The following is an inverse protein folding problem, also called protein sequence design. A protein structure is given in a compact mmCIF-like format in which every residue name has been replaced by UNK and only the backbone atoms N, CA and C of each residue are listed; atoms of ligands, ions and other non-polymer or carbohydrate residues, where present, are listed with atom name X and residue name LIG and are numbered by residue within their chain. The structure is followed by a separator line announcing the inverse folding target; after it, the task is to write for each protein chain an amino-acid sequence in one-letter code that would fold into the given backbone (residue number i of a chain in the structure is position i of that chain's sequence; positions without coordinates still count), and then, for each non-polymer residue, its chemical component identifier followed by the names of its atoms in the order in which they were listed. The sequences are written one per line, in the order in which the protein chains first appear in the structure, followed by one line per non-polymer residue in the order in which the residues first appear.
data_IF_654415962961
#
_entry.id   IF_654415962961
#
_cell.length_a   1.000
_cell.length_b   1.000
_cell.length_c   1.000
_cell.angle_alpha   90.00
_cell.angle_beta   90.00
_cell.angle_gamma   90.00
#
_symmetry.space_group_name_H-M   'P 1'
#
loop_
_entity.id
_entity.type
_entity.pdbx_description
1 polymer ?
#
# COMPACT_ATOMS: atom_id res chain seq x y z
N UNK A 1 0.27 24.02 58.20
CA UNK A 1 -1.29 23.60 59.24
C UNK A 1 -2.35 23.34 57.94
N UNK A 2 -2.87 22.20 58.34
CA UNK A 2 -4.10 21.55 58.03
C UNK A 2 -5.10 22.12 57.96
N UNK A 3 -5.84 21.80 57.19
CA UNK A 3 -7.37 21.37 57.39
C UNK A 3 -8.33 20.86 55.94
N UNK A 4 -8.30 19.76 56.90
CA UNK A 4 -9.74 19.06 55.40
C UNK A 4 -11.07 19.39 55.06
N UNK A 5 -11.54 19.02 54.12
CA UNK A 5 -13.17 18.98 54.05
C UNK A 5 -13.01 17.97 52.43
N UNK A 6 -13.73 17.03 52.65
CA UNK A 6 -14.44 16.07 51.55
C UNK A 6 -15.89 16.15 51.14
N UNK A 7 -16.20 15.89 50.09
CA UNK A 7 -17.14 15.63 49.80
C UNK A 7 -17.39 14.64 47.91
N UNK A 8 -17.40 13.33 48.31
CA UNK A 8 -18.13 12.64 46.78
C UNK A 8 -19.67 12.43 47.06
N UNK A 9 -20.65 12.84 45.96
CA UNK A 9 -21.91 12.38 46.00
C UNK A 9 -22.20 11.76 44.71
N UNK A 10 -21.98 10.67 44.81
CA UNK A 10 -22.61 9.15 43.40
C UNK A 10 -24.21 9.52 44.06
N UNK A 11 -24.67 9.53 42.75
CA UNK A 11 -26.26 8.88 43.02
C UNK A 11 -26.70 8.20 42.01
N UNK A 12 -26.80 6.81 42.57
CA UNK A 12 -27.59 5.48 42.32
C UNK A 12 -28.83 5.68 41.82
N UNK A 13 -29.16 4.56 40.98
CA UNK A 13 -30.21 3.52 40.85
C UNK A 13 -30.24 2.90 39.43
N UNK A 14 -29.19 1.73 39.60
CA UNK A 14 -29.90 0.37 39.24
C UNK A 14 -31.51 0.49 38.97
N UNK A 15 -32.21 -0.16 38.05
CA UNK A 15 -32.76 -1.54 38.33
C UNK A 15 -33.14 -2.42 36.76
N UNK A 16 -32.50 -3.26 36.94
CA UNK A 16 -32.83 -4.26 35.58
C UNK A 16 -34.29 -5.06 35.56
N UNK A 17 -34.71 -5.00 34.25
CA UNK A 17 -35.55 -6.41 33.33
C UNK A 17 -35.13 -7.18 32.71
N UNK A 18 -34.78 -8.40 32.87
CA UNK A 18 -34.34 -9.13 31.74
C UNK A 18 -35.99 -9.70 31.08
N UNK A 19 -35.69 -10.96 30.09
CA UNK A 19 -36.62 -11.38 29.67
C UNK A 19 -37.53 -11.53 28.25
N UNK A 20 -36.90 -12.10 26.91
CA UNK A 20 -37.39 -12.50 26.21
C UNK A 20 -38.70 -11.99 25.27
N UNK A 21 -38.73 -11.74 24.21
CA UNK A 21 -39.76 -12.30 23.14
C UNK A 21 -39.00 -12.94 21.84
N UNK A 22 -38.53 -14.16 21.20
CA UNK A 22 -38.46 -14.42 19.93
C UNK A 22 -39.81 -14.10 19.14
N UNK A 23 -39.61 -13.27 17.82
CA UNK A 23 -40.17 -13.32 16.89
C UNK A 23 -39.49 -12.79 15.24
N UNK A 24 -39.10 -14.15 14.70
CA UNK A 24 -38.71 -14.53 13.36
C UNK A 24 -39.75 -13.76 12.50
N UNK A 25 -39.15 -13.14 11.73
CA UNK A 25 -40.34 -12.46 10.25
C UNK A 25 -39.75 -12.74 9.08
N UNK A 26 -40.82 -13.81 8.77
CA UNK A 26 -40.36 -14.13 7.08
C UNK A 26 -40.76 -13.39 6.35
N UNK A 27 -39.70 -13.18 5.24
CA UNK A 27 -39.67 -12.49 4.42
C UNK A 27 -39.82 -12.96 3.07
N UNK A 28 -41.48 -13.18 2.99
CA UNK A 28 -41.43 -14.14 1.32
C UNK A 28 -41.52 -13.45 0.35
N UNK A 29 -40.68 -14.35 -0.98
CA UNK A 29 -40.46 -14.53 -2.05
C UNK A 29 -41.97 -14.80 -2.76
N UNK A 30 -42.26 -14.14 -3.81
CA UNK A 30 -43.66 -14.53 -4.90
C UNK A 30 -42.96 -12.97 -6.18
N UNK A 31 -43.33 -13.08 -7.37
CA UNK A 31 -43.37 -14.13 -8.36
C UNK A 31 -42.54 -13.09 -9.89
N UNK A 32 -41.75 -14.36 -10.41
CA UNK A 32 -42.41 -15.47 -11.59
C UNK A 32 -41.02 -15.71 -12.37
N UNK A 33 -41.51 -17.15 -12.79
CA UNK A 33 -41.68 -17.65 -13.82
C UNK A 33 -40.66 -17.53 -15.44
N UNK A 34 -40.51 -18.29 -15.87
CA UNK A 34 -40.41 -19.88 -16.16
C UNK A 34 -40.12 -20.17 -17.62
N UNK A 35 -38.79 -20.89 -18.07
CA UNK A 35 -38.79 -22.17 -19.07
C UNK A 35 -37.18 -22.69 -19.86
N UNK A 36 -37.27 -23.87 -20.31
CA UNK A 36 -36.01 -23.74 -21.09
C UNK A 36 -34.97 -24.54 -20.40
N UNK A 37 -34.24 -25.21 -20.18
CA UNK A 37 -34.38 -26.58 -21.09
C UNK A 37 -34.15 -27.65 -20.01
N UNK A 38 -34.64 -29.09 -20.13
CA UNK A 38 -34.29 -30.17 -18.87
C UNK A 38 -33.98 -31.22 -20.17
N UNK A 39 -33.31 -32.34 -19.57
CA UNK A 39 -33.49 -33.70 -20.34
C UNK A 39 -31.89 -33.66 -21.01
N UNK A 40 -31.02 -34.43 -20.49
CA UNK A 40 -30.51 -36.33 -20.32
C UNK A 40 -30.11 -36.80 -21.45
N UNK A 41 -29.41 -37.93 -21.61
CA UNK A 41 -28.71 -38.55 -22.40
C UNK A 41 -27.49 -39.62 -21.77
N UNK A 42 -28.41 -40.31 -21.01
CA UNK A 42 -28.00 -41.83 -20.99
C UNK A 42 -27.97 -42.48 -22.38
N UNK A 43 -27.24 -43.38 -22.77
CA UNK A 43 -27.15 -44.31 -23.65
C UNK A 43 -25.73 -44.93 -24.17
N UNK A 44 -26.43 -46.31 -23.21
CA UNK A 44 -25.02 -47.97 -23.14
C UNK A 44 -26.16 -48.32 -24.45
N UNK A 45 -24.97 -48.84 -25.23
CA UNK A 45 -25.30 -49.94 -26.27
C UNK A 45 -23.88 -50.88 -27.16
N UNK A 46 -24.50 -52.28 -26.64
CA UNK A 46 -23.25 -53.10 -27.00
C UNK A 46 -23.12 -53.39 -28.11
N UNK A 47 -21.46 -54.42 -28.68
CA UNK A 47 -21.67 -55.00 -29.23
C UNK A 47 -20.95 -56.02 -28.94
N UNK A 48 -21.99 -57.49 -29.60
CA UNK A 48 -21.56 -58.98 -29.12
C UNK A 48 -21.98 -59.43 -30.66
N UNK A 49 -21.01 -60.53 -31.38
CA UNK A 49 -20.92 -61.67 -31.97
C UNK A 49 -19.86 -62.45 -32.33
N UNK A 50 -19.70 -63.37 -32.56
CA UNK A 50 -20.10 -64.57 -33.01
C UNK A 50 -19.40 -65.96 -32.62
N UNK A 51 -19.97 -66.84 -32.23
CA UNK A 51 -20.28 -68.44 -32.42
C UNK A 51 -19.14 -69.09 -32.45
N UNK A 52 -18.86 -70.02 -32.08
CA UNK A 52 -18.73 -71.40 -32.19
C UNK A 52 -18.61 -72.65 -31.03
N UNK A 53 -19.30 -74.02 -31.41
CA UNK A 53 -20.00 -74.84 -30.71
C UNK A 53 -19.20 -76.47 -31.00
N UNK A 54 -19.39 -77.25 -30.71
CA UNK A 54 -19.37 -77.91 -28.80
C UNK A 54 -18.54 -79.62 -29.37
N UNK A 55 -17.90 -79.97 -28.31
CA UNK A 55 -18.27 -81.52 -28.52
C UNK A 55 -17.73 -82.14 -26.43
N UNK A 56 -18.87 -83.31 -26.81
CA UNK A 56 -19.37 -84.52 -26.05
C UNK A 56 -18.18 -85.56 -24.63
N UNK A 57 -18.29 -85.26 -23.51
CA UNK A 57 -18.65 -86.94 -23.52
C UNK A 57 -18.84 -86.73 -21.92
N UNK A 58 -19.36 -88.06 -21.24
CA UNK A 58 -19.76 -88.04 -19.79
C UNK A 58 -19.36 -89.21 -18.92
N UNK A 59 -19.94 -88.81 -17.35
CA UNK A 59 -20.09 -89.91 -16.58
C UNK A 59 -19.15 -90.57 -15.98
N UNK A 60 -18.54 -90.52 -14.39
CA UNK A 60 -18.81 -91.96 -13.55
C UNK A 60 -18.09 -91.30 -11.92
N UNK A 61 -18.86 -91.81 -11.13
CA UNK A 61 -18.51 -92.17 -9.86
C UNK A 61 -17.78 -91.36 -8.69
N UNK A 62 -18.66 -91.33 -8.32
CA UNK A 62 -18.31 -91.47 -5.88
C UNK A 62 -17.15 -91.69 -5.57
N UNK A 63 -16.08 -91.49 -4.97
CA UNK A 63 -15.97 -91.63 -3.36
C UNK A 63 -14.73 -90.61 -2.87
N UNK A 64 -15.31 -91.10 -1.29
CA UNK A 64 -14.15 -89.77 -0.75
C UNK A 64 -14.51 -88.35 -0.27
N UNK A 65 -14.56 -88.14 0.39
CA UNK A 65 -14.95 -87.36 1.69
C UNK A 65 -13.75 -87.29 2.70
N UNK A 66 -13.09 -86.72 2.94
CA UNK A 66 -12.71 -86.43 4.55
C UNK A 66 -12.65 -85.59 4.87
N UNK A 67 -13.30 -84.75 6.01
CA UNK A 67 -12.99 -84.43 7.25
C UNK A 67 -11.74 -83.18 6.90
N UNK A 68 -12.43 -81.86 7.04
CA UNK A 68 -11.63 -80.79 7.69
C UNK A 68 -12.89 -79.93 8.56
N UNK A 69 -13.24 -80.79 9.41
CA UNK A 69 -13.58 -80.26 10.55
C UNK A 69 -12.55 -79.39 11.68
N UNK A 70 -12.70 -78.70 11.55
CA UNK A 70 -12.35 -77.46 13.21
C UNK A 70 -11.01 -76.92 13.00
N UNK A 71 -10.81 -75.67 12.62
CA UNK A 71 -10.22 -74.73 13.38
C UNK A 71 -10.76 -73.45 12.78
N UNK A 72 -11.89 -72.97 13.36
CA UNK A 72 -12.65 -71.98 13.54
C UNK A 72 -12.06 -71.71 15.49
N UNK A 73 -10.93 -71.31 15.26
CA UNK A 73 -10.14 -70.25 16.18
C UNK A 73 -10.93 -69.53 17.25
N UNK A 74 -11.19 -70.57 18.27
CA UNK A 74 -12.25 -69.54 19.74
C UNK A 74 -11.74 -68.32 20.31
N UNK A 75 -11.89 -67.18 19.44
CA UNK A 75 -11.63 -65.91 19.99
C UNK A 75 -12.51 -65.67 21.11
N UNK A 76 -12.08 -65.98 21.88
CA UNK A 76 -12.37 -65.20 23.52
C UNK A 76 -12.91 -64.50 23.40
N UNK A 77 -14.23 -64.68 24.08
CA UNK A 77 -15.07 -63.39 24.75
C UNK A 77 -14.10 -63.22 25.93
N UNK A 78 -13.44 -62.34 25.81
CA UNK A 78 -12.39 -61.43 27.02
C UNK A 78 -13.58 -60.11 26.64
N UNK A 79 -13.45 -59.05 27.39
CA UNK A 79 -14.27 -57.91 27.84
C UNK A 79 -13.12 -57.36 26.89
N UNK A 80 -13.60 -56.66 25.55
CA UNK A 80 -12.68 -55.83 24.97
C UNK A 80 -12.74 -54.64 25.21
N UNK A 81 -12.19 -54.28 26.39
CA UNK A 81 -11.86 -53.07 26.95
C UNK A 81 -12.01 -51.73 25.91
N UNK A 82 -13.36 -51.07 25.79
CA UNK A 82 -13.59 -50.50 24.64
C UNK A 82 -12.82 -48.96 25.44
N UNK A 83 -12.42 -48.68 24.67
CA UNK A 83 -11.11 -47.63 24.86
C UNK A 83 -12.28 -46.28 25.25
N UNK A 84 -12.34 -45.93 26.45
CA UNK A 84 -13.31 -45.12 27.01
C UNK A 84 -13.37 -43.77 25.65
N UNK A 85 -14.79 -43.68 25.35
CA UNK A 85 -14.77 -42.72 24.35
C UNK A 85 -14.36 -41.53 24.39
N UNK A 86 -13.51 -40.96 25.80
CA UNK A 86 -12.67 -39.50 25.58
C UNK A 86 -11.56 -39.89 25.13
N UNK A 87 -10.76 -41.29 24.97
CA UNK A 87 -9.22 -41.18 24.45
C UNK A 87 -9.50 -41.37 22.83
N UNK A 88 -10.82 -42.30 22.82
CA UNK A 88 -11.29 -41.97 21.21
C UNK A 88 -11.11 -40.51 20.31
N UNK A 89 -12.21 -39.61 21.29
CA UNK A 89 -11.96 -38.18 20.91
C UNK A 89 -10.75 -37.43 21.29
N UNK A 90 -9.82 -37.53 21.85
CA UNK A 90 -8.78 -37.15 22.12
C UNK A 90 -7.97 -37.36 21.01
N UNK A 91 -8.10 -38.84 20.26
CA UNK A 91 -6.78 -39.18 19.19
C UNK A 91 -7.49 -38.14 17.91
N UNK A 92 -9.15 -38.15 17.56
CA UNK A 92 -9.50 -37.18 16.63
C UNK A 92 -8.80 -35.92 16.29
N UNK A 93 -9.36 -35.00 17.86
CA UNK A 93 -9.18 -33.83 18.02
C UNK A 93 -7.36 -33.89 17.70
N UNK A 94 -6.49 -34.58 18.48
CA UNK A 94 -5.13 -35.03 17.79
C UNK A 94 -4.57 -34.69 16.52
N UNK A 95 -5.37 -35.94 15.60
CA UNK A 95 -5.58 -35.95 14.27
C UNK A 95 -5.69 -35.12 13.27
N UNK A 96 -6.58 -34.04 13.94
CA UNK A 96 -7.15 -32.70 13.12
C UNK A 96 -6.19 -31.51 13.28
N UNK A 97 -5.77 -31.55 14.81
CA UNK A 97 -4.48 -30.47 14.82
C UNK A 97 -2.95 -30.75 14.24
N UNK A 98 -3.09 -32.11 14.07
CA UNK A 98 -2.00 -32.34 13.31
C UNK A 98 -2.23 -32.21 12.06
N UNK A 99 -3.48 -32.18 10.88
CA UNK A 99 -3.47 -32.01 9.97
C UNK A 99 -3.66 -30.50 9.63
N UNK A 100 -3.54 -29.86 9.98
CA UNK A 100 -3.71 -28.66 10.61
C UNK A 100 -2.58 -27.55 10.14
N UNK A 101 -1.91 -27.67 11.32
CA UNK A 101 -0.44 -27.66 11.70
C UNK A 101 0.34 -28.06 9.95
N UNK A 102 -0.12 -29.35 9.47
CA UNK A 102 0.83 -29.54 8.45
C UNK A 102 0.60 -29.00 7.16
N UNK A 103 -0.87 -28.52 7.14
CA UNK A 103 -1.16 -27.67 6.29
C UNK A 103 -1.12 -26.23 6.31
N UNK A 104 -0.67 -25.55 7.51
CA UNK A 104 -0.43 -24.32 7.87
C UNK A 104 1.14 -24.48 7.44
N UNK A 105 1.80 -25.02 7.80
CA UNK A 105 3.10 -25.25 7.15
C UNK A 105 3.19 -25.28 5.93
N UNK A 106 2.71 -26.19 5.10
CA UNK A 106 3.03 -26.45 3.76
C UNK A 106 2.49 -24.51 3.24
N UNK A 107 1.50 -24.12 3.85
CA UNK A 107 1.02 -23.22 2.81
C UNK A 107 2.10 -21.93 3.31
N UNK A 108 2.71 -21.51 4.52
CA UNK A 108 3.61 -20.63 4.92
C UNK A 108 4.86 -21.02 4.13
N UNK A 109 5.30 -22.08 4.12
CA UNK A 109 6.56 -22.44 2.93
C UNK A 109 6.22 -21.98 1.66
N UNK A 110 5.02 -22.28 0.80
CA UNK A 110 4.70 -21.25 -0.23
C UNK A 110 4.52 -20.25 -0.23
N UNK A 111 4.32 -19.08 0.66
CA UNK A 111 4.08 -17.96 0.63
C UNK A 111 5.44 -17.45 0.61
N UNK A 112 5.92 -18.28 1.88
CA UNK A 112 7.58 -18.15 1.39
C UNK A 112 8.49 -18.31 0.50
N UNK A 113 8.16 -19.09 -0.59
CA UNK A 113 8.47 -19.06 -1.72
C UNK A 113 8.08 -18.14 -2.42
N UNK A 114 6.75 -18.28 -2.81
CA UNK A 114 6.39 -16.65 -3.51
C UNK A 114 7.04 -15.36 -3.04
N UNK A 115 7.02 -15.03 -1.94
CA UNK A 115 8.05 -13.89 -1.40
C UNK A 115 9.28 -13.59 -1.91
N UNK A 116 9.88 -14.96 -1.55
CA UNK A 116 11.16 -14.57 -1.68
C UNK A 116 11.38 -14.49 -3.42
N UNK A 117 10.76 -15.29 -4.40
CA UNK A 117 10.71 -15.10 -5.82
C UNK A 117 10.26 -13.74 -6.27
N UNK A 118 9.16 -12.92 -5.35
CA UNK A 118 9.10 -11.81 -6.01
C UNK A 118 10.21 -10.78 -5.80
N UNK A 119 10.75 -10.91 -4.43
CA UNK A 119 11.54 -10.17 -3.86
C UNK A 119 12.98 -10.60 -5.25
N UNK A 120 13.57 -11.79 -5.29
CA UNK A 120 14.28 -12.09 -6.57
C UNK A 120 14.32 -11.40 -7.66
N UNK A 121 12.93 -11.57 -8.15
CA UNK A 121 12.51 -10.67 -9.56
C UNK A 121 12.38 -9.06 -9.73
N UNK A 122 11.44 -8.24 -8.56
CA UNK A 122 11.16 -7.27 -8.29
C UNK A 122 9.96 -7.24 -8.67
N UNK A 123 9.28 -5.98 -8.41
CA UNK A 123 8.00 -5.88 -8.81
C UNK A 123 7.49 -5.57 -10.29
N UNK A 124 8.85 -4.46 -10.75
CA UNK A 124 8.60 -3.97 -12.28
C UNK A 124 7.41 -3.12 -12.57
N UNK A 125 7.27 -2.10 -11.40
CA UNK A 125 5.99 -1.66 -11.90
C UNK A 125 5.18 -1.32 -13.08
N UNK A 126 4.48 -1.28 -13.44
CA UNK A 126 3.27 -0.72 -14.84
C UNK A 126 3.29 0.96 -14.80
N UNK A 127 3.46 0.90 -16.09
CA UNK A 127 3.64 2.57 -16.21
C UNK A 127 2.58 2.94 -17.32
N UNK A 128 1.27 3.34 -16.83
CA UNK A 128 -0.09 3.82 -17.88
C UNK A 128 -0.06 5.10 -18.53
N UNK A 129 1.10 5.40 -19.18
CA UNK A 129 1.48 6.85 -19.91
C UNK A 129 1.65 6.36 -20.94
N UNK A 130 0.57 7.22 -21.95
CA UNK A 130 1.50 7.12 -23.58
C UNK A 130 2.67 7.57 -23.56
N UNK A 131 3.22 6.88 -24.74
CA UNK A 131 4.79 7.05 -25.14
C UNK A 131 4.87 9.23 -25.40
N UNK A 132 3.81 9.31 -25.56
CA UNK A 132 3.29 10.79 -26.23
C UNK A 132 3.74 11.85 -25.13
N UNK A 133 3.23 11.72 -24.03
CA UNK A 133 3.15 12.02 -22.93
C UNK A 133 4.44 11.76 -21.57
N UNK A 134 5.23 10.78 -21.95
CA UNK A 134 6.03 10.47 -21.16
C UNK A 134 7.48 11.20 -21.46
N UNK A 135 7.55 12.14 -20.43
CA UNK A 135 8.49 12.72 -20.39
C UNK A 135 10.06 12.12 -19.72
N UNK A 136 11.33 11.41 -19.93
CA UNK A 136 11.93 10.21 -19.35
C UNK A 136 13.07 10.70 -18.58
N UNK A 137 13.52 11.92 -18.50
CA UNK A 137 14.86 12.96 -17.71
C UNK A 137 15.52 11.93 -17.43
N UNK A 138 16.29 11.45 -18.18
CA UNK A 138 17.66 10.60 -17.98
C UNK A 138 18.42 10.88 -16.81
N UNK A 139 18.79 11.75 -16.68
CA UNK A 139 20.23 12.16 -15.41
C UNK A 139 19.02 11.40 -13.91
N UNK A 140 17.57 12.24 -13.98
CA UNK A 140 17.11 11.79 -13.13
C UNK A 140 17.45 10.56 -12.67
N UNK A 141 16.88 9.40 -13.88
CA UNK A 141 16.33 8.12 -13.35
C UNK A 141 17.74 6.95 -13.39
N UNK A 142 19.06 8.23 -14.24
CA UNK A 142 20.02 7.17 -14.04
C UNK A 142 20.54 7.41 -12.04
N UNK A 143 19.95 8.71 -11.82
CA UNK A 143 20.47 8.79 -10.02
C UNK A 143 19.34 7.77 -9.53
N UNK A 144 18.03 7.86 -9.81
CA UNK A 144 17.11 6.99 -8.78
C UNK A 144 18.14 4.87 -8.80
N UNK A 145 18.33 5.03 -10.30
CA UNK A 145 19.16 3.83 -10.95
C UNK A 145 20.59 3.11 -9.53
N UNK A 146 21.20 4.01 -9.34
CA UNK A 146 22.38 4.23 -8.40
C UNK A 146 21.76 3.91 -7.00
N UNK A 147 20.81 4.83 -6.60
CA UNK A 147 20.33 4.55 -5.24
C UNK A 147 19.18 2.71 -5.09
N UNK A 148 18.88 2.40 -6.28
CA UNK A 148 18.01 1.24 -6.69
C UNK A 148 18.48 -0.13 -6.56
N UNK A 149 20.37 0.36 -6.14
CA UNK A 149 21.34 -0.97 -6.79
C UNK A 149 22.68 -0.91 -5.06
N UNK A 150 21.89 -0.89 -4.34
CA UNK A 150 23.36 -0.34 -3.10
C UNK A 150 24.06 -1.34 -3.25
N UNK A 151 25.03 -0.98 -2.31
CA UNK A 151 26.10 -2.05 -1.88
C UNK A 151 25.24 -3.14 -0.31
N UNK A 152 26.59 -4.44 -0.26
CA UNK A 152 26.39 -5.10 1.43
C UNK A 152 26.14 -4.21 1.93
N UNK A 153 26.52 -3.25 1.94
CA UNK A 153 27.30 -2.84 3.23
C UNK A 153 26.81 -1.30 3.26
N UNK A 154 26.00 -0.93 2.39
CA UNK A 154 25.54 0.23 2.75
C UNK A 154 24.34 0.43 4.34
N UNK A 155 24.66 1.70 4.66
CA UNK A 155 23.82 1.83 5.79
C UNK A 155 23.18 2.97 6.34
N UNK A 156 22.90 3.57 5.00
CA UNK A 156 21.25 4.45 5.11
C UNK A 156 20.47 4.18 4.36
N UNK A 157 19.45 4.82 4.58
CA UNK A 157 17.99 4.84 3.27
C UNK A 157 17.87 6.07 3.20
N UNK A 158 16.83 6.25 2.05
CA UNK A 158 16.58 6.98 0.80
C UNK A 158 15.54 8.01 1.18
N UNK A 159 15.72 8.85 0.68
CA UNK A 159 14.15 10.45 0.79
C UNK A 159 14.44 10.81 -0.99
N UNK A 160 13.58 10.23 -1.55
CA UNK A 160 13.10 11.13 -2.89
C UNK A 160 12.02 12.00 -2.48
N UNK A 161 12.34 13.62 -3.02
CA UNK A 161 11.26 14.77 -2.44
C UNK A 161 11.35 15.15 -3.73
N UNK A 162 9.75 15.92 -3.88
CA UNK A 162 9.77 17.52 -4.72
C UNK A 162 8.52 17.31 -5.04
N UNK A 163 8.40 18.35 -5.09
CA UNK A 163 6.35 19.26 -5.57
C UNK A 163 5.89 18.41 -6.32
N UNK A 164 4.73 18.55 -5.54
CA UNK A 164 3.48 17.48 -6.36
C UNK A 164 3.51 17.47 -7.92
N UNK A 165 3.10 16.65 -8.70
CA UNK A 165 2.79 17.01 -10.02
C UNK A 165 4.58 17.09 -11.04
N UNK A 166 5.56 17.15 -10.04
CA UNK A 166 6.85 16.70 -10.99
C UNK A 166 7.48 16.00 -11.55
N UNK A 167 6.21 14.51 -11.48
CA UNK A 167 7.10 13.29 -12.50
C UNK A 167 7.65 12.35 -11.28
N UNK A 168 7.84 12.54 -10.36
CA UNK A 168 8.40 11.67 -9.07
C UNK A 168 8.13 10.22 -9.79
N UNK A 169 6.68 9.86 -9.28
CA UNK A 169 5.91 8.10 -9.18
C UNK A 169 6.79 7.90 -10.54
N UNK A 170 6.31 8.39 -11.81
CA UNK A 170 6.57 8.21 -13.07
C UNK A 170 8.18 7.76 -13.06
N UNK A 171 9.14 8.64 -12.77
CA UNK A 171 10.47 8.65 -12.61
C UNK A 171 11.10 7.45 -11.85
N UNK A 172 10.56 7.23 -10.69
CA UNK A 172 10.54 6.00 -9.53
C UNK A 172 10.20 4.84 -9.94
N UNK A 173 9.26 5.08 -10.66
CA UNK A 173 8.28 3.57 -11.90
C UNK A 173 9.69 3.13 -12.51
N UNK A 174 10.11 4.17 -13.76
CA UNK A 174 10.83 4.06 -14.54
C UNK A 174 12.32 3.76 -14.07
N UNK A 175 13.22 3.77 -13.55
CA UNK A 175 14.03 3.28 -12.85
C UNK A 175 13.78 2.01 -12.17
N UNK A 176 12.77 2.02 -11.38
CA UNK A 176 12.44 0.47 -10.44
C UNK A 176 12.41 -0.63 -11.77
N UNK A 177 11.81 -0.63 -13.04
CA UNK A 177 11.22 -1.46 -13.86
C UNK A 177 12.89 -1.22 -14.70
N UNK A 178 13.36 -0.44 -14.51
CA UNK A 178 15.22 -0.56 -15.73
C UNK A 178 15.98 -1.42 -14.55
N UNK A 179 15.97 -1.36 -13.23
CA UNK A 179 16.43 -2.31 -12.37
C UNK A 179 16.17 -3.72 -12.24
N UNK A 180 15.09 -3.80 -12.15
CA UNK A 180 13.71 -5.26 -11.70
C UNK A 180 14.52 -5.58 -10.89
N UNK A 181 15.71 -6.66 -10.90
CA UNK A 181 16.32 -7.46 -10.15
C UNK A 181 16.28 -6.95 -8.19
N UNK A 182 15.63 -7.35 -7.33
CA UNK A 182 15.76 -6.58 -5.99
C UNK A 182 15.12 -5.41 -5.44
N UNK A 183 14.62 -4.66 -6.56
CA UNK A 183 13.62 -3.73 -6.30
C UNK A 183 11.89 -4.14 -6.07
N UNK A 184 11.59 -4.08 -4.50
CA UNK A 184 10.07 -4.03 -4.27
C UNK A 184 9.76 -2.50 -4.08
N UNK A 185 8.57 -2.31 -5.24
CA UNK A 185 7.83 -1.05 -5.38
C UNK A 185 6.05 -1.22 -4.67
N UNK A 186 6.05 0.18 -3.67
CA UNK A 186 4.72 -0.38 -2.76
C UNK A 186 4.18 1.37 -3.19
N UNK A 187 3.26 0.87 -4.16
CA UNK A 187 2.60 2.44 -4.26
C UNK A 187 0.92 2.36 -2.81
N UNK A 188 1.47 3.39 -1.94
CA UNK A 188 0.59 3.69 -0.93
C UNK A 188 -0.56 4.33 -1.47
N UNK A 189 -2.13 3.63 -1.49
CA UNK A 189 -3.32 4.18 -2.12
C UNK A 189 -2.79 5.84 -1.69
N UNK A 190 -4.35 6.72 -2.59
CA UNK A 190 -4.55 7.78 -2.82
C UNK A 190 -6.08 7.94 -2.15
N UNK A 191 -6.66 7.30 -2.15
CA UNK A 191 -7.72 7.10 -1.25
C UNK A 191 -8.41 7.06 0.17
N UNK A 192 -8.78 7.86 1.09
CA UNK A 192 -9.26 8.37 2.34
C UNK A 192 -9.90 6.88 2.53
N UNK A 193 -10.35 6.26 2.09
CA UNK A 193 -11.26 4.61 2.38
C UNK A 193 -10.25 3.83 2.47
N UNK A 194 -9.08 3.44 1.71
CA UNK A 194 -8.43 2.58 1.36
C UNK A 194 -6.49 3.08 2.26
N UNK A 195 -6.71 4.41 2.47
CA UNK A 195 -5.55 4.67 3.12
C UNK A 195 -5.27 3.90 4.50
N UNK A 196 -5.95 3.15 5.25
CA UNK A 196 -5.94 3.14 6.43
C UNK A 196 -5.07 1.86 6.97
N UNK A 197 -4.45 1.63 7.86
CA UNK A 197 -3.61 0.49 8.15
C UNK A 197 -3.95 -1.19 7.37
N UNK A 198 -5.05 -0.94 7.06
CA UNK A 198 -5.45 -2.50 6.21
C UNK A 198 -5.57 -2.07 4.87
N UNK A 199 -5.58 -0.91 3.92
CA UNK A 199 -5.44 -1.08 2.26
C UNK A 199 -3.95 -1.11 2.58
N UNK A 200 -3.46 0.16 3.38
CA UNK A 200 -1.99 -0.37 2.65
C UNK A 200 -1.15 -2.02 3.44
N UNK A 201 -1.56 -2.14 4.10
CA UNK A 201 -0.80 -3.77 4.56
C UNK A 201 -1.41 -4.72 3.33
N UNK A 202 -2.67 -4.53 2.27
CA UNK A 202 -2.90 -5.21 1.69
C UNK A 202 -2.44 -4.80 0.62
N UNK A 203 -1.76 -3.60 -0.29
CA UNK A 203 -1.23 -3.43 -0.93
C UNK A 203 0.48 -3.96 -0.74
N UNK A 204 0.81 -3.63 0.32
CA UNK A 204 2.43 -3.92 0.56
C UNK A 204 2.19 -5.63 0.30
N UNK A 205 1.11 -6.04 0.64
CA UNK A 205 0.98 -7.68 0.35
C UNK A 205 1.11 -8.01 -0.82
N UNK A 206 0.31 -7.62 -1.57
CA UNK A 206 0.15 -7.57 -3.00
C UNK A 206 1.38 -7.54 -3.74
N UNK A 207 2.01 -6.52 -3.38
CA UNK A 207 3.28 -6.31 -3.81
C UNK A 207 4.49 -7.23 -3.84
N UNK A 208 4.41 -7.66 -2.58
CA UNK A 208 5.04 -8.71 -2.24
C UNK A 208 4.97 -10.32 -2.94
N UNK A 209 3.36 -10.31 -3.72
CA UNK A 209 2.58 -11.57 -3.89
C UNK A 209 2.43 -12.32 -2.22
N UNK A 210 2.46 -11.78 -1.43
CA UNK A 210 2.17 -12.43 -0.13
C UNK A 210 0.87 -12.47 0.19
N UNK A 211 0.09 -13.23 0.96
CA UNK A 211 -1.24 -13.91 0.68
C UNK A 211 -1.47 -13.76 2.24
N UNK A 212 -2.28 -13.11 3.12
CA UNK A 212 -2.79 -12.86 4.24
C UNK A 212 -3.64 -14.09 4.61
N UNK A 213 -3.18 -14.79 5.23
CA UNK A 213 -3.97 -16.46 5.68
C UNK A 213 -4.48 -15.59 7.04
N UNK A 214 -5.83 -15.11 6.73
CA UNK A 214 -6.69 -15.21 7.99
C UNK A 214 -7.70 -16.69 8.68
N UNK A 215 -6.83 -17.51 8.22
CA UNK A 215 -7.24 -18.97 8.56
C UNK A 215 -6.81 -18.96 10.30
N UNK A 216 -8.19 -18.26 11.18
CA UNK A 216 -7.75 -18.95 12.29
C UNK A 216 -8.06 -20.37 12.26
N UNK A 217 -6.92 -21.19 12.22
CA UNK A 217 -6.31 -22.48 12.56
C UNK A 217 -7.28 -23.09 13.19
N UNK A 218 -7.86 -24.58 13.76
CA UNK A 218 -8.51 -25.02 14.30
C UNK A 218 -7.84 -25.22 15.57
N UNK A 219 -6.43 -25.19 15.51
CA UNK A 219 -5.57 -25.19 16.43
C UNK A 219 -5.07 -23.60 17.72
N UNK A 220 -5.67 -22.45 16.34
CA UNK A 220 -5.89 -21.11 16.81
C UNK A 220 -6.86 -20.76 17.68
N UNK A 221 -8.04 -21.71 17.24
CA UNK A 221 -9.46 -21.18 17.84
C UNK A 221 -9.82 -22.12 18.93
N UNK A 222 -8.98 -23.21 19.38
CA UNK A 222 -8.19 -24.12 20.39
C UNK A 222 -7.74 -23.71 21.45
N UNK A 223 -6.43 -22.81 20.60
CA UNK A 223 -5.82 -21.48 21.90
C UNK A 223 -6.59 -21.34 22.80
N UNK A 224 -7.27 -19.97 21.79
CA UNK A 224 -8.36 -19.01 22.15
C UNK A 224 -9.75 -19.71 23.24
N UNK A 225 -9.86 -20.49 22.28
CA UNK A 225 -10.82 -20.98 23.80
C UNK A 225 -10.37 -22.07 25.17
N UNK A 226 -9.15 -22.51 24.76
CA UNK A 226 -8.62 -23.27 26.02
C UNK A 226 -7.30 -22.22 26.90
N UNK A 227 -6.89 -21.50 26.35
CA UNK A 227 -5.67 -20.66 26.84
C UNK A 227 -5.66 -19.32 27.16
N UNK A 228 -7.10 -18.60 26.32
CA UNK A 228 -7.15 -17.44 26.64
C UNK A 228 -6.56 -16.72 25.90
N UNK A 229 -5.72 -17.42 25.08
CA UNK A 229 -4.26 -16.25 23.78
C UNK A 229 -4.96 -15.81 22.72
N UNK A 230 -5.09 -14.45 23.27
CA UNK A 230 -5.43 -13.55 22.26
C UNK A 230 -4.36 -13.79 21.17
N UNK A 231 -4.92 -14.30 19.57
CA UNK A 231 -4.04 -14.09 18.71
C UNK A 231 -3.14 -12.88 18.23
N UNK A 232 -2.28 -12.89 18.27
CA UNK A 232 -1.42 -11.35 18.24
C UNK A 232 -2.13 -11.02 16.76
N UNK A 233 -2.88 -10.12 16.67
CA UNK A 233 -3.51 -9.57 15.66
C UNK A 233 -2.56 -7.96 15.19
N UNK A 234 -1.35 -8.59 14.78
CA UNK A 234 -0.59 -8.09 14.09
C UNK A 234 -0.86 -7.43 12.66
N UNK A 235 -1.16 -6.46 12.29
CA UNK A 235 -1.58 -5.72 11.39
C UNK A 235 -1.19 -6.29 10.12
N UNK A 236 -1.92 -6.11 8.70
CA UNK A 236 -1.46 -6.77 7.65
C UNK A 236 0.11 -6.24 7.49
N UNK A 237 0.28 -4.74 6.91
CA UNK A 237 1.39 -3.95 6.54
C UNK A 237 2.70 -4.96 7.77
N UNK A 238 2.47 -4.87 9.12
CA UNK A 238 3.72 -5.68 10.11
C UNK A 238 3.89 -7.49 9.52
N UNK A 239 2.90 -7.85 8.82
CA UNK A 239 3.14 -9.26 8.25
C UNK A 239 3.79 -9.17 7.34
N UNK A 240 3.42 -8.32 6.83
CA UNK A 240 4.29 -8.50 5.18
C UNK A 240 5.55 -7.57 4.97
N UNK A 241 6.01 -6.71 6.04
CA UNK A 241 7.34 -5.98 6.05
C UNK A 241 8.16 -7.32 6.79
N UNK A 242 7.44 -8.16 7.80
CA UNK A 242 8.42 -9.24 8.46
C UNK A 242 8.75 -10.34 7.29
N UNK A 243 7.42 -10.45 6.28
CA UNK A 243 7.74 -11.20 5.12
C UNK A 243 8.74 -11.06 4.32
N UNK A 244 8.45 -9.49 3.84
CA UNK A 244 10.09 -9.12 3.07
C UNK A 244 11.05 -9.35 3.70
N UNK A 245 11.59 -9.23 5.49
CA UNK A 245 12.33 -9.04 5.79
C UNK A 245 13.30 -10.06 5.70
N UNK A 246 12.36 -11.37 5.82
CA UNK A 246 12.87 -12.57 5.41
C UNK A 246 13.41 -12.97 4.45
N UNK A 247 12.97 -12.68 3.24
CA UNK A 247 13.02 -12.43 2.05
C UNK A 247 14.33 -12.01 1.54
N UNK A 248 14.49 -10.63 1.94
CA UNK A 248 15.84 -9.82 2.26
C UNK A 248 17.00 -10.67 2.79
N UNK A 249 17.13 -11.33 3.87
CA UNK A 249 17.85 -11.97 4.24
C UNK A 249 18.57 -13.24 3.43
N UNK A 250 17.47 -14.13 2.79
CA UNK A 250 17.59 -14.92 1.74
C UNK A 250 18.29 -13.90 0.41
N UNK A 251 17.58 -13.65 -0.27
CA UNK A 251 18.35 -12.56 -1.20
C UNK A 251 19.83 -11.98 -1.17
N UNK A 252 19.86 -11.10 -0.02
CA UNK A 252 21.34 -10.73 0.25
C UNK A 252 22.16 -12.04 0.50
N UNK A 253 22.11 -13.47 0.86
CA UNK A 253 23.24 -14.32 1.01
C UNK A 253 23.02 -14.97 -0.51
N UNK A 254 22.52 -14.82 -1.24
CA UNK A 254 21.86 -15.62 -2.86
C UNK A 254 23.17 -14.22 -3.58
N UNK A 255 22.95 -13.27 -3.84
CA UNK A 255 23.32 -12.16 -4.78
C UNK A 255 24.31 -10.93 -4.07
N UNK A 256 24.44 -11.22 -2.87
CA UNK A 256 25.21 -10.35 -1.76
C UNK A 256 25.42 -8.87 -2.31
N UNK A 257 24.14 -8.79 -2.25
CA UNK A 257 23.30 -7.30 -2.06
C UNK A 257 22.25 -7.17 -1.60
N UNK A 258 22.49 -6.34 -1.02
CA UNK A 258 20.71 -5.06 -0.31
C UNK A 258 19.73 -5.20 -1.73
N UNK A 259 18.55 -6.42 -0.91
CA UNK A 259 17.58 -5.62 -2.03
C UNK A 259 16.85 -3.95 -1.20
N UNK A 260 15.69 -3.61 -2.17
CA UNK A 260 15.58 -2.34 -2.20
C UNK A 260 13.94 -1.97 -1.40
N UNK A 261 13.28 -1.45 -1.04
CA UNK A 261 11.78 -1.40 -1.10
C UNK A 261 11.77 0.13 -1.02
N UNK A 262 10.48 0.20 -1.66
CA UNK A 262 10.20 2.28 -2.42
C UNK A 262 8.83 2.09 -1.71
N UNK A 263 8.72 2.71 -0.81
CA UNK A 263 7.19 3.63 -0.62
C UNK A 263 6.90 4.60 -1.19
N UNK A 264 6.30 4.47 -1.91
CA UNK A 264 5.65 5.63 -2.74
C UNK A 264 4.26 6.22 -2.11
N UNK A 265 4.44 7.45 -2.65
CA UNK A 265 3.59 8.11 -1.81
C UNK A 265 3.10 8.22 -0.56
N UNK A 266 4.21 8.18 0.17
CA UNK A 266 3.99 8.36 1.79
C UNK A 266 2.94 9.37 2.58
N UNK A 267 3.08 10.61 1.41
CA UNK A 267 1.96 11.47 1.89
C UNK A 267 0.33 11.06 2.48
N UNK A 268 -0.09 10.09 2.09
CA UNK A 268 -1.26 9.01 2.03
C UNK A 268 -0.82 8.77 3.51
N UNK A 269 0.00 8.33 4.03
CA UNK A 269 0.24 7.45 5.63
C UNK A 269 0.34 8.46 6.19
N UNK A 270 0.68 9.78 6.15
CA UNK A 270 0.46 10.87 7.08
C UNK A 270 -1.21 11.57 7.20
N UNK A 271 -1.30 10.98 6.52
CA UNK A 271 -3.24 11.54 6.29
C UNK A 271 -3.83 10.85 7.24
N UNK A 272 -3.63 9.64 7.15
CA UNK A 272 -4.47 7.98 7.73
C UNK A 272 -3.90 7.88 9.13
N UNK A 273 -2.81 7.50 9.66
CA UNK A 273 -2.04 6.73 10.60
C UNK A 273 -0.61 7.47 10.42
N UNK A 274 -0.21 8.59 11.16
CA UNK A 274 1.16 8.94 10.81
C UNK A 274 1.86 8.37 11.68
N UNK A 275 1.44 7.37 12.36
CA UNK A 275 2.25 6.08 13.18
C UNK A 275 3.12 5.12 12.58
N UNK A 276 2.09 5.24 11.63
CA UNK A 276 2.71 3.35 10.22
C UNK A 276 4.33 4.23 9.95
N UNK A 277 4.30 5.74 9.53
CA UNK A 277 5.11 6.53 8.80
C UNK A 277 6.47 6.17 9.45
N UNK A 278 6.33 6.63 10.87
CA UNK A 278 6.84 6.47 11.55
C UNK A 278 7.85 5.38 12.17
N UNK A 279 7.10 3.96 12.47
CA UNK A 279 7.80 2.91 12.24
C UNK A 279 7.99 2.38 11.38
N UNK A 280 7.49 2.96 10.01
CA UNK A 280 8.61 2.23 8.81
C UNK A 280 9.88 3.33 9.13
N UNK A 281 9.56 4.53 9.30
CA UNK A 281 11.53 5.30 9.65
C UNK A 281 12.01 4.78 10.46
N UNK A 282 11.53 4.43 11.51
CA UNK A 282 12.77 3.63 12.22
C UNK A 282 12.73 2.22 12.43
N UNK A 283 12.07 1.04 10.97
CA UNK A 283 12.66 0.31 10.71
C UNK A 283 13.85 0.19 9.53
N UNK A 284 13.36 1.24 8.97
CA UNK A 284 14.40 1.70 7.94
C UNK A 284 15.84 2.01 8.16
N UNK A 285 16.08 2.98 9.34
CA UNK A 285 16.73 3.01 10.51
C UNK A 285 17.42 1.58 10.80
N UNK A 286 16.90 0.32 11.74
CA UNK A 286 17.14 -0.31 11.98
C UNK A 286 17.88 -1.39 11.16
N UNK A 287 16.78 -1.69 9.72
CA UNK A 287 17.53 -2.08 8.70
C UNK A 287 19.01 -1.58 7.93
N UNK A 288 18.99 -0.53 8.10
CA UNK A 288 20.24 0.23 7.54
C UNK A 288 21.36 0.35 8.51
N UNK A 289 21.33 -0.05 10.02
CA UNK A 289 22.30 -0.41 10.73
C UNK A 289 22.59 -1.74 11.07
N UNK A 290 21.74 -2.86 10.56
CA UNK A 290 21.88 -4.09 10.25
C UNK A 290 22.45 -4.62 9.09
N UNK A 291 22.18 -3.65 7.96
CA UNK A 291 22.46 -3.93 6.74
C UNK A 291 21.36 -5.20 5.92
N UNK A 292 20.61 -5.14 6.43
CA UNK A 292 19.34 -6.02 5.78
C UNK A 292 18.70 -5.49 4.95
N UNK A 293 18.31 -4.49 4.34
CA UNK A 293 17.71 -4.06 2.99
C UNK A 293 17.46 -2.33 2.98
N UNK A 294 17.60 -1.70 1.99
CA UNK A 294 17.58 -0.65 1.78
C UNK A 294 16.37 0.37 2.00
N UNK A 295 15.42 0.98 2.65
CA UNK A 295 14.43 1.53 1.96
C UNK A 295 14.43 3.11 1.47
N UNK A 296 13.53 3.43 0.84
CA UNK A 296 13.59 4.60 0.04
C UNK A 296 11.76 5.02 0.29
N UNK A 297 11.84 6.62 0.70
CA UNK A 297 10.55 7.40 1.34
C UNK A 297 10.58 8.14 -0.35
N UNK A 298 9.16 7.93 -1.46
CA UNK A 298 9.13 9.24 -2.34
C UNK A 298 8.24 9.68 -1.69
N UNK A 299 8.12 10.83 -1.41
CA UNK A 299 7.33 11.99 -0.69
C UNK A 299 7.05 13.17 -1.33
N UNK A 300 5.76 14.04 -1.29
CA UNK A 300 6.14 15.30 -1.55
C UNK A 300 6.43 16.27 -0.39
N UNK A 301 7.14 17.24 -1.09
CA UNK A 301 7.75 18.00 -0.29
C UNK A 301 7.01 18.96 1.42
N UNK A 302 5.93 18.97 1.30
CA UNK A 302 4.86 19.53 2.21
C UNK A 302 5.08 18.92 3.90
N UNK A 303 4.31 18.22 4.39
CA UNK A 303 4.18 17.25 5.86
C UNK A 303 5.38 16.52 6.00
N UNK A 304 4.94 15.52 4.88
CA UNK A 304 6.06 13.97 5.37
C UNK A 304 7.50 14.57 5.54
N UNK A 305 8.09 14.92 5.01
CA UNK A 305 9.46 15.41 4.82
C UNK A 305 9.74 16.52 6.08
N UNK A 306 8.89 17.36 6.92
CA UNK A 306 9.21 17.64 7.74
C UNK A 306 9.19 16.89 9.59
N UNK A 307 8.14 16.05 8.82
CA UNK A 307 8.03 14.88 10.06
C UNK A 307 8.82 14.13 10.60
N UNK A 308 9.39 13.41 8.99
CA UNK A 308 10.26 12.59 9.15
C UNK A 308 11.62 12.77 9.92
N UNK A 309 12.00 14.43 9.03
CA UNK A 309 13.30 15.42 10.21
C UNK A 309 13.13 15.24 11.78
N UNK A 310 11.64 15.48 12.22
CA UNK A 310 11.32 15.58 13.88
C UNK A 310 12.10 14.30 14.34
N UNK A 311 12.13 13.42 13.56
CA UNK A 311 12.64 11.97 14.24
C UNK A 311 13.99 12.13 14.26
N UNK A 312 14.84 13.00 14.72
CA UNK A 312 16.56 13.01 14.98
C UNK A 312 17.02 11.71 15.10
N UNK A 313 16.65 10.96 15.28
CA UNK A 313 17.31 9.27 15.76
C UNK A 313 17.24 8.52 14.04
N UNK A 314 16.12 8.31 13.75
CA UNK A 314 15.86 8.27 12.63
C UNK A 314 16.17 8.26 11.57
N UNK A 315 16.28 10.15 11.56
CA UNK A 315 16.98 10.91 10.42
C UNK A 315 18.06 11.06 10.01
N UNK A 316 18.51 10.21 10.93
CA UNK A 316 20.39 10.73 11.30
C UNK A 316 21.15 9.02 10.19
N UNK A 317 19.91 8.17 10.08
CA UNK A 317 20.55 7.42 8.99
C UNK A 317 19.59 7.54 7.83
N UNK A 318 19.17 8.44 7.23
CA UNK A 318 18.86 9.21 5.77
C UNK A 318 19.90 9.42 5.25
N UNK A 319 20.18 9.57 4.10
CA UNK A 319 20.94 10.00 3.32
C UNK A 319 21.35 11.57 3.40
N UNK A 320 22.56 11.90 3.02
CA UNK A 320 22.50 13.38 3.11
C UNK A 320 21.79 14.23 1.90
N UNK A 321 22.04 13.79 1.31
CA UNK A 321 21.92 13.84 -0.39
C UNK A 321 20.41 13.34 -0.72
N UNK A 322 19.21 14.09 0.11
CA UNK A 322 18.02 14.12 -0.69
C UNK A 322 18.02 14.19 -1.85
N UNK A 323 17.14 13.42 -3.07
CA UNK A 323 16.76 13.78 -4.14
C UNK A 323 15.93 14.50 -4.34
N UNK A 324 16.18 15.82 -4.93
CA UNK A 324 14.93 16.61 -4.95
C UNK A 324 14.72 16.74 -6.29
N UNK A 325 13.57 15.89 -6.79
CA UNK A 325 12.93 16.05 -8.15
C UNK A 325 11.95 17.41 -8.26
N UNK A 326 12.48 18.07 -9.11
CA UNK A 326 11.41 20.03 -9.00
C UNK A 326 11.07 19.89 -10.66
N UNK A 327 10.63 20.89 -10.55
CA UNK A 327 10.36 21.49 -12.32
C UNK A 327 10.97 21.19 -13.56
N UNK A 328 10.83 20.82 -14.71
CA UNK A 328 11.43 21.17 -15.84
C UNK A 328 12.15 22.35 -15.69
N UNK A 329 13.26 22.28 -16.52
CA UNK A 329 13.89 23.22 -16.86
C UNK A 329 12.96 24.06 -18.31
N UNK A 330 13.22 25.29 -18.55
CA UNK A 330 12.56 25.86 -19.65
C UNK A 330 13.24 24.52 -20.88
N UNK A 331 14.28 24.63 -21.28
CA UNK A 331 14.62 23.70 -22.78
C UNK A 331 14.08 22.14 -22.35
N UNK A 332 13.67 21.34 -21.26
CA UNK A 332 13.19 20.42 -21.05
C UNK A 332 11.56 20.68 -21.28
N UNK A 333 10.99 21.84 -20.66
CA UNK A 333 9.34 22.05 -21.06
C UNK A 333 9.11 22.22 -22.13
N UNK A 334 9.87 22.99 -23.15
CA UNK A 334 9.63 23.44 -24.34
C UNK A 334 9.87 21.87 -25.16
N UNK A 335 10.94 20.73 -24.82
CA UNK A 335 10.84 19.83 -25.71
C UNK A 335 10.04 19.00 -25.48
N UNK A 336 9.23 19.21 -24.00
CA UNK A 336 8.03 17.99 -23.86
C UNK A 336 6.74 19.12 -25.09
N UNK A 337 6.74 20.03 -24.82
CA UNK A 337 5.64 20.85 -25.74
C UNK A 337 5.92 20.75 -27.06
N UNK A 338 7.07 20.70 -27.83
CA UNK A 338 7.04 20.37 -28.69
C UNK A 338 7.15 19.23 -29.37
N UNK A 339 8.00 18.72 -28.61
CA UNK A 339 8.41 17.19 -29.52
C UNK A 339 7.10 15.71 -29.17
N UNK A 340 6.90 16.15 -27.67
CA UNK A 340 6.22 15.15 -27.13
C UNK A 340 5.02 15.67 -27.56
N UNK A 341 4.45 16.90 -27.33
CA UNK A 341 2.83 17.52 -27.10
C UNK A 341 2.53 17.84 -28.68
N UNK A 342 3.58 17.96 -29.71
CA UNK A 342 3.32 18.39 -30.99
C UNK A 342 2.70 19.60 -31.11
N UNK A 343 2.93 20.33 -30.19
CA UNK A 343 2.47 21.99 -29.97
C UNK A 343 3.73 22.93 -30.98
N UNK A 344 3.51 24.01 -31.86
CA UNK A 344 4.14 24.79 -32.09
C UNK A 344 5.15 25.56 -31.07
N UNK A 345 6.18 26.10 -31.76
CA UNK A 345 7.36 26.39 -30.32
C UNK A 345 6.58 27.67 -29.96
N UNK A 346 6.17 28.94 -30.88
CA UNK A 346 5.88 29.94 -30.47
C UNK A 346 4.96 29.69 -29.26
N UNK A 347 3.67 28.61 -29.87
CA UNK A 347 2.50 28.34 -28.53
C UNK A 347 3.33 27.91 -27.43
N UNK A 348 4.28 26.74 -27.51
CA UNK A 348 4.68 26.17 -26.41
C UNK A 348 5.53 27.00 -25.81
N UNK A 349 6.03 27.98 -25.76
CA UNK A 349 6.41 28.88 -25.03
C UNK A 349 5.87 29.85 -24.04
N UNK A 350 4.78 30.67 -25.00
CA UNK A 350 3.51 31.41 -24.39
C UNK A 350 2.86 30.04 -23.49
N UNK A 351 2.90 28.67 -23.32
CA UNK A 351 2.16 27.98 -22.47
C UNK A 351 2.82 28.05 -21.26
N UNK A 352 4.52 27.74 -21.69
CA UNK A 352 6.06 27.29 -20.66
C UNK A 352 5.54 29.12 -19.80
N UNK A 353 5.76 29.92 -20.30
CA UNK A 353 5.78 31.43 -19.63
C UNK A 353 4.50 31.34 -18.43
N UNK A 354 3.63 31.18 -19.02
CA UNK A 354 2.55 30.98 -18.24
C UNK A 354 1.72 30.18 -16.80
N UNK A 355 2.44 28.95 -17.39
CA UNK A 355 2.58 27.62 -16.06
C UNK A 355 3.89 27.06 -15.42
N UNK A 356 4.87 27.58 -16.44
CA UNK A 356 6.61 27.41 -15.94
C UNK A 356 6.73 25.65 -15.92
N UNK A 357 7.72 25.06 -15.36
CA UNK A 357 7.99 23.64 -15.72
C UNK A 357 7.23 22.69 -15.00
N UNK A 358 6.40 22.57 -14.35
CA UNK A 358 5.54 21.79 -13.31
C UNK A 358 4.80 20.83 -14.73
N UNK A 359 4.80 19.62 -14.70
CA UNK A 359 4.77 18.49 -15.76
C UNK A 359 3.08 18.47 -15.61
N UNK A 360 2.92 17.92 -14.49
CA UNK A 360 1.12 18.04 -14.53
C UNK A 360 0.46 19.57 -14.96
N UNK A 361 0.87 20.50 -14.76
CA UNK A 361 0.49 22.12 -14.98
C UNK A 361 0.62 21.91 -16.93
N UNK A 362 1.96 21.59 -17.38
CA UNK A 362 2.04 21.53 -18.80
C UNK A 362 1.15 20.78 -19.49
N UNK A 363 0.94 19.04 -18.75
CA UNK A 363 0.46 18.18 -19.61
C UNK A 363 -1.20 18.88 -19.27
N UNK A 364 -1.88 19.51 -18.53
CA UNK A 364 -3.51 20.07 -18.28
C UNK A 364 -3.50 21.00 -19.62
N UNK A 365 -2.58 22.58 -19.72
CA UNK A 365 -2.52 23.79 -20.56
C UNK A 365 -2.67 22.66 -21.68
N UNK A 366 -1.56 21.91 -22.23
CA UNK A 366 -1.39 20.70 -23.55
C UNK A 366 -2.58 20.18 -23.87
N UNK A 367 -2.90 19.60 -23.24
CA UNK A 367 -4.58 19.20 -23.29
C UNK A 367 -5.61 19.84 -23.61
N UNK A 368 -5.87 21.26 -23.20
CA UNK A 368 -6.93 22.31 -23.15
C UNK A 368 -6.24 22.58 -24.36
N UNK A 369 -5.33 23.11 -25.17
CA UNK A 369 -5.54 23.60 -26.08
C UNK A 369 -5.12 22.96 -27.54
N UNK A 370 -4.69 21.48 -27.24
CA UNK A 370 -4.81 20.82 -28.35
C UNK A 370 -6.45 19.98 -28.60
N UNK A 371 -7.84 20.61 -27.26
CA UNK A 371 -8.67 20.23 -27.65
C UNK A 371 -9.50 21.43 -28.30
N UNK A 372 -8.72 22.50 -28.43
CA UNK A 372 -8.93 24.01 -29.64
C UNK A 372 -9.42 25.02 -28.44
N UNK A 373 -9.09 24.77 -27.07
CA UNK A 373 -9.71 26.08 -26.54
C UNK A 373 -8.20 26.90 -26.17
N UNK A 374 -9.00 28.22 -26.51
CA UNK A 374 -8.27 29.66 -26.58
C UNK A 374 -7.32 29.76 -25.45
N UNK A 375 -6.25 30.20 -25.30
CA UNK A 375 -4.98 30.32 -24.28
C UNK A 375 -5.63 31.28 -23.19
N UNK A 376 -6.70 32.31 -23.40
CA UNK A 376 -7.33 33.18 -22.42
C UNK A 376 -7.97 32.40 -21.66
N UNK A 377 -9.11 31.38 -22.17
CA UNK A 377 -9.65 30.55 -21.76
C UNK A 377 -9.47 29.86 -20.77
N UNK A 378 -8.46 29.19 -21.23
CA UNK A 378 -6.90 28.51 -20.27
C UNK A 378 -6.53 29.14 -19.09
N UNK A 379 -5.86 30.33 -19.60
CA UNK A 379 -5.79 31.19 -18.14
C UNK A 379 -6.50 31.47 -17.34
N UNK A 380 -8.11 31.67 -17.92
CA UNK A 380 -8.62 31.68 -16.64
C UNK A 380 -9.34 30.83 -15.39
N UNK A 381 -9.75 29.43 -16.54
CA UNK A 381 -9.49 28.38 -15.70
C UNK A 381 -8.41 27.70 -14.13
N UNK A 382 -7.27 28.35 -14.71
CA UNK A 382 -6.24 28.31 -13.81
C UNK A 382 -6.07 29.27 -12.58
N UNK A 383 -5.93 30.47 -13.09
CA UNK A 383 -6.78 31.37 -12.13
C UNK A 383 -7.50 31.28 -10.86
N UNK A 384 -8.96 30.31 -11.38
CA UNK A 384 -9.63 29.74 -10.62
C UNK A 384 -9.20 28.88 -9.84
N UNK A 385 -8.41 28.13 -9.65
CA UNK A 385 -7.57 27.02 -9.13
C UNK A 385 -6.90 27.42 -8.42
N UNK A 386 -5.88 28.44 -8.81
CA UNK A 386 -5.15 29.11 -7.62
C UNK A 386 -6.29 29.72 -6.40
N UNK A 387 -7.25 30.87 -7.02
CA UNK A 387 -7.81 30.77 -6.35
C UNK A 387 -8.43 30.24 -5.06
N UNK A 388 -8.84 29.20 -5.58
CA UNK A 388 -9.30 27.72 -4.34
C UNK A 388 -8.18 27.55 -3.23
N UNK A 389 -7.03 27.22 -4.16
CA UNK A 389 -5.70 27.01 -3.58
C UNK A 389 -5.92 28.03 -2.03
N UNK A 390 -6.05 29.46 -2.44
CA UNK A 390 -5.88 30.62 -1.67
C UNK A 390 -7.07 30.27 -0.43
N UNK A 391 -8.11 30.16 -1.13
CA UNK A 391 -9.10 30.34 -0.14
C UNK A 391 -8.90 28.72 1.00
N UNK A 392 -8.11 27.96 0.10
CA UNK A 392 -8.53 26.26 1.20
C UNK A 392 -7.02 26.78 1.89
N UNK A 393 -6.12 27.30 2.10
CA UNK A 393 -4.88 28.03 2.91
C UNK A 393 -5.67 28.42 4.05
N UNK A 394 -6.76 29.34 3.88
CA UNK A 394 -7.49 30.51 4.14
C UNK A 394 -6.74 31.59 4.56
N UNK A 395 -5.85 32.11 3.60
CA UNK A 395 -4.80 33.44 2.98
C UNK A 395 -5.57 34.67 2.56
N UNK A 396 -7.40 34.23 2.34
CA UNK A 396 -7.58 35.53 1.29
C UNK A 396 -8.40 36.58 2.94
N UNK A 397 -8.76 37.32 2.36
CA UNK A 397 -9.09 38.89 3.53
C UNK A 397 -10.24 38.01 4.31
N UNK A 398 -10.12 38.42 5.75
CA UNK A 398 -11.05 38.08 6.77
C UNK A 398 -10.90 36.48 7.08
N UNK A 399 -10.00 35.81 6.32
CA UNK A 399 -9.55 34.01 6.98
C UNK A 399 -8.46 34.12 7.96
N UNK A 400 -8.52 33.23 8.60
CA UNK A 400 -7.62 33.11 9.41
C UNK A 400 -6.42 33.03 9.56
N UNK A 401 -6.44 32.72 8.59
CA UNK A 401 -4.49 32.85 7.93
C UNK A 401 -3.84 33.82 7.52
N UNK A 402 -4.96 34.86 7.03
CA UNK A 402 -4.49 36.18 5.99
C UNK A 402 -2.83 37.47 6.43
N UNK A 403 -3.18 37.49 7.41
CA UNK A 403 -2.51 38.16 8.26
C UNK A 403 -1.03 37.87 8.71
N UNK A 404 -0.47 36.75 8.72
CA UNK A 404 0.23 35.40 9.02
C UNK A 404 0.97 35.33 7.38
N UNK A 405 -0.50 34.59 6.33
CA UNK A 405 0.23 34.43 5.01
C UNK A 405 0.31 35.70 4.31
N UNK A 406 0.12 37.24 4.35
CA UNK A 406 0.58 38.53 4.17
C UNK A 406 1.80 38.56 4.28
N UNK A 407 2.43 38.42 5.69
CA UNK A 407 3.73 38.79 6.03
C UNK A 407 4.92 37.82 5.67
N UNK A 408 3.98 36.46 5.53
CA UNK A 408 5.36 35.16 4.64
C UNK A 408 5.50 36.19 2.91
N UNK A 409 3.84 36.16 2.47
CA UNK A 409 4.48 36.54 1.15
C UNK A 409 5.04 37.66 0.51
N UNK A 410 5.01 38.86 1.38
CA UNK A 410 5.59 40.11 1.27
C UNK A 410 6.82 39.79 1.37
N UNK A 411 7.46 38.61 2.06
CA UNK A 411 8.58 38.12 2.59
C UNK A 411 9.37 37.48 1.39
N UNK A 412 8.32 36.88 0.71
CA UNK A 412 9.00 35.80 -0.14
C UNK A 412 9.03 36.52 -1.69
N UNK A 413 7.85 37.76 -1.95
CA UNK A 413 8.22 38.21 -2.94
C UNK A 413 9.54 39.00 -3.11
N UNK A 414 10.54 39.63 -1.81
CA UNK A 414 11.34 40.37 -2.25
C UNK A 414 12.61 39.01 -1.81
N UNK A 415 12.40 38.13 -1.33
CA UNK A 415 13.97 36.70 -1.13
C UNK A 415 13.54 35.93 -1.78
N UNK A 416 12.61 35.67 -2.78
CA UNK A 416 12.30 34.37 -3.42
C UNK A 416 12.14 33.57 -2.26
N UNK A 417 12.87 33.09 -0.95
CA UNK A 417 13.35 32.14 -0.61
C UNK A 417 12.54 32.10 1.14
N UNK A 418 12.09 31.74 2.08
CA UNK A 418 12.56 31.81 3.41
C UNK A 418 12.87 30.49 4.16
N UNK A 419 13.73 30.84 5.01
CA UNK A 419 14.39 29.59 6.41
C UNK A 419 12.92 29.03 7.02
N UNK A 420 12.57 28.12 6.69
CA UNK A 420 11.60 27.18 7.03
C UNK A 420 11.28 27.47 8.65
N UNK A 421 12.04 27.60 9.58
CA UNK A 421 11.85 27.79 10.50
C UNK A 421 11.17 29.22 10.74
N UNK A 422 11.95 30.22 10.26
CA UNK A 422 11.45 31.44 9.99
C UNK A 422 9.83 31.55 9.42
N UNK A 423 9.63 30.55 8.59
CA UNK A 423 8.43 30.75 7.73
C UNK A 423 7.33 30.51 8.90
N UNK A 424 7.61 28.86 9.64
CA UNK A 424 6.90 28.82 10.54
C UNK A 424 6.08 29.64 11.58
N UNK A 425 7.64 30.72 11.98
CA UNK A 425 7.29 31.48 12.89
C UNK A 425 6.00 32.28 12.91
N UNK A 426 5.72 32.57 11.48
CA UNK A 426 4.75 33.23 10.49
C UNK A 426 3.16 32.59 11.56
N UNK A 427 2.93 31.63 11.35
CA UNK A 427 2.00 30.36 11.42
C UNK A 427 2.02 30.23 13.04
N UNK A 428 2.17 30.72 14.16
CA UNK A 428 1.82 30.63 15.88
C UNK A 428 0.52 29.24 15.97
N UNK A 429 1.15 28.29 15.47
CA UNK A 429 1.11 27.04 16.37
C UNK A 429 1.37 25.54 14.68
N UNK A 430 2.45 24.50 15.41
CA UNK A 430 2.94 23.58 14.20
C UNK A 430 1.78 23.01 13.67
N UNK A 431 0.45 22.90 13.70
CA UNK A 431 -0.45 22.37 13.43
C UNK A 431 -1.29 23.49 11.83
N UNK A 432 -0.74 25.02 12.10
CA UNK A 432 -1.44 25.69 10.96
C UNK A 432 -0.18 25.69 9.61
N UNK A 433 1.03 25.45 10.25
CA UNK A 433 1.76 26.08 9.31
C UNK A 433 1.60 24.41 8.03
N UNK A 434 1.21 23.21 8.53
CA UNK A 434 0.97 22.27 7.73
C UNK A 434 -0.24 22.15 6.67
N UNK A 435 -1.25 22.83 7.35
CA UNK A 435 -2.56 23.07 6.82
C UNK A 435 -2.47 24.19 5.35
N UNK A 436 -1.13 25.05 6.15
CA UNK A 436 -0.92 26.16 4.52
C UNK A 436 0.02 25.70 3.46
N UNK A 437 0.79 24.47 4.03
CA UNK A 437 1.97 23.82 3.12
C UNK A 437 0.77 22.69 2.65
N UNK A 438 -0.28 22.27 2.78
CA UNK A 438 -1.11 21.18 2.17
C UNK A 438 -2.14 22.21 0.86
N UNK A 439 -2.54 22.64 0.95
CA UNK A 439 -2.99 23.86 0.50
C UNK A 439 -2.55 24.34 -0.83
N UNK A 440 -1.09 24.03 -1.10
CA UNK A 440 -0.42 24.28 -2.48
C UNK A 440 -0.28 25.24 -2.91
N UNK A 441 -0.06 26.63 -1.95
CA UNK A 441 0.66 28.02 -2.47
C UNK A 441 1.75 27.73 -2.59
N UNK A 442 2.44 27.54 -1.28
CA UNK A 442 3.69 27.25 -0.96
C UNK A 442 4.55 26.22 -0.98
N UNK A 443 5.78 25.85 -1.17
CA UNK A 443 6.16 24.66 -1.26
C UNK A 443 7.47 24.87 -0.34
N UNK A 444 7.68 23.26 -0.01
CA UNK A 444 8.91 23.11 1.05
C UNK A 444 10.20 22.56 0.73
N UNK A 445 11.24 23.15 0.46
CA UNK A 445 12.53 22.55 -0.36
C UNK A 445 13.36 22.01 0.94
N UNK A 446 12.62 20.32 0.85
CA UNK A 446 13.71 19.89 2.09
C UNK A 446 15.72 19.82 2.05
N UNK A 447 15.89 19.96 0.69
CA UNK A 447 17.52 20.00 0.29
C UNK A 447 18.26 21.52 1.33
N UNK A 448 17.61 22.38 1.24
CA UNK A 448 17.98 23.71 1.80
C UNK A 448 17.42 24.16 2.59
N UNK A 449 16.36 23.22 3.24
CA UNK A 449 15.33 23.95 4.64
C UNK A 449 14.55 25.37 4.39
N UNK A 450 14.10 25.55 3.32
CA UNK A 450 13.31 26.57 2.74
C UNK A 450 12.02 26.74 2.44
N UNK A 451 11.84 27.29 2.07
CA UNK A 451 9.60 27.28 1.89
C UNK A 451 9.74 28.55 0.59
N UNK A 452 9.38 28.44 -0.29
CA UNK A 452 9.01 29.06 -2.14
C UNK A 452 7.50 29.11 -1.90
N UNK A 453 7.35 29.63 -3.10
CA UNK A 453 6.13 30.23 -3.51
C UNK A 453 5.89 28.75 -4.23
N UNK A 454 4.83 27.85 -4.47
CA UNK A 454 4.77 26.41 -5.32
C UNK A 454 5.03 26.47 -6.70
N UNK A 455 4.77 28.20 -7.16
CA UNK A 455 5.18 27.96 -8.86
C UNK A 455 4.83 29.38 -9.10
N UNK A 456 5.78 29.89 -10.31
CA UNK A 456 6.12 30.77 -10.87
C UNK A 456 4.05 31.70 -11.09
N UNK A 457 3.27 30.62 -11.27
CA UNK A 457 1.69 31.25 -11.59
C UNK A 457 1.63 31.67 -10.18
N UNK A 458 1.48 30.78 -9.12
CA UNK A 458 1.20 32.01 -7.97
C UNK A 458 2.10 33.26 -7.67
N UNK A 459 3.15 33.56 -7.78
CA UNK A 459 3.76 34.48 -7.76
C UNK A 459 3.39 35.74 -8.63
N UNK A 460 2.83 35.42 -9.84
CA UNK A 460 2.44 36.30 -10.65
C UNK A 460 0.58 36.54 -10.35
N UNK A 461 0.28 35.78 -9.86
CA UNK A 461 -1.42 35.81 -9.58
C UNK A 461 -1.37 36.84 -8.18
N UNK A 462 -0.75 37.03 -7.21
CA UNK A 462 -0.19 37.74 -6.32
C UNK A 462 0.25 38.88 -6.42
N UNK A 463 1.03 39.08 -7.36
CA UNK A 463 1.70 40.29 -7.99
C UNK A 463 0.26 40.91 -9.01
N UNK A 464 -0.32 40.50 -9.41
CA UNK A 464 -1.42 40.68 -10.24
C UNK A 464 -2.89 41.38 -9.60
N UNK A 465 -2.77 40.89 -8.25
CA UNK A 465 -3.95 40.92 -7.53
C UNK A 465 -3.31 41.93 -5.99
N UNK A 466 -2.62 42.62 -5.85
CA UNK A 466 -2.30 42.85 -4.79
C UNK A 466 -3.13 43.56 -3.57
N UNK A 467 -4.61 43.96 -3.96
CA UNK A 467 -5.85 44.14 -3.14
C UNK A 467 -6.24 43.27 -2.51
N UNK A 468 -6.20 41.69 -2.74
CA UNK A 468 -6.48 40.56 -1.96
C UNK A 468 -5.12 40.19 -1.41
N UNK A 469 -4.19 40.77 -1.13
CA UNK A 469 -2.96 40.39 0.00
C UNK A 469 -2.55 41.52 0.62
N UNK A 470 -2.84 42.77 0.20
CA UNK A 470 -1.96 43.91 0.49
C UNK A 470 -2.72 44.78 1.69
#
# INVERSE_FOLDING_TARGET
MAYYFRRNVLSSRLATYQVMFLQSQKVALRYSNHNLFHSSLSKSFTNTAIHSSPHNIPSKESSSSPNLNKNLVKFSKGPAKRLPVSILVNLVIAGLVSVDLLYAWLLNKYNEHLVNNTVEKGTQPEIYISDDQLFPRPLVVDRLKKIFQPDRDQSFYHVVCGEYGTGKTILTKMASREVGQGVIYVEIPSDPSDHGMEGFGKVFGESLNFKFEEHISFTALLMKRILGYNVDEQSKWRKALKAFKNASAVYKAKHNKLPVIIYDNTSGLVDADPKILDTLQEDAKWSADNRKYIAIFVNNEDSVSSRMRSRRSAWSRADISVIEIGDLSEDESIDYLVNKRKIKKEEAIILYDFVGGCIIDLKFVADKFLAGQKIEVIKQQILIEITKRFWSAKLLQNQTHHKAGKSAIDVLLKSKEIDANVFKRFFKDGEKYNEVLKAKVFAYNPSRNTVTFRSKLIEAYIKENPNMFQ
#
